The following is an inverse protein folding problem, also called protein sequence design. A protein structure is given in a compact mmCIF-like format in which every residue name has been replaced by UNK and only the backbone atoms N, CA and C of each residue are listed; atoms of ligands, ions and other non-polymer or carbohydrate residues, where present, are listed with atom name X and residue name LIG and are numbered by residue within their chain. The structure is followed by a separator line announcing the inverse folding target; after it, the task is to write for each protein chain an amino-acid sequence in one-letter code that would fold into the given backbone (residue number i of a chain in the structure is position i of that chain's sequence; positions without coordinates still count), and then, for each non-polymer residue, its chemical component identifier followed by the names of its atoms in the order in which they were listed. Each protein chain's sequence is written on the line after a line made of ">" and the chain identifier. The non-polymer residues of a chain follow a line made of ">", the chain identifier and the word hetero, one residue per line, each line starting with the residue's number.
data_IF_809114554289
#
_entry.id   IF_809114554289
#
_cell.length_a   1.000
_cell.length_b   1.000
_cell.length_c   1.000
_cell.angle_alpha   90.00
_cell.angle_beta   90.00
_cell.angle_gamma   90.00
#
_symmetry.space_group_name_H-M   'P 1'
#
loop_
_entity.id
_entity.type
_entity.pdbx_description
1 polymer ?
#
# COMPACT_ATOMS: atom_id res chain seq x y z
N UNK A 1 13.60 10.68 -5.90
CA UNK A 1 13.00 9.61 -5.30
C UNK A 1 12.44 10.62 -4.05
N UNK A 2 10.99 10.69 -4.05
CA UNK A 2 10.10 10.65 -3.75
C UNK A 2 9.50 9.77 -2.38
N UNK A 3 9.45 10.30 -0.96
CA UNK A 3 8.63 9.64 0.14
C UNK A 3 7.87 10.23 0.54
N UNK A 4 6.70 11.18 -0.02
CA UNK A 4 5.51 11.81 0.91
C UNK A 4 5.08 11.12 1.75
N UNK A 5 5.06 11.96 2.93
CA UNK A 5 4.35 11.36 4.26
C UNK A 5 2.96 11.74 4.35
N UNK A 6 1.88 10.96 4.03
CA UNK A 6 0.51 10.98 4.07
C UNK A 6 -0.25 11.62 5.21
N UNK A 7 -1.23 12.16 4.98
CA UNK A 7 -1.72 12.87 5.87
C UNK A 7 -1.97 12.14 7.43
N UNK A 8 -1.65 12.54 8.46
CA UNK A 8 -1.97 11.51 9.21
C UNK A 8 -1.40 10.37 9.77
N UNK A 9 -0.36 10.59 9.24
CA UNK A 9 0.61 9.72 9.46
C UNK A 9 2.03 10.34 9.96
N UNK A 10 2.76 9.32 10.23
CA UNK A 10 4.26 10.03 10.78
C UNK A 10 4.60 11.64 11.32
N UNK A 11 5.19 12.11 10.85
CA UNK A 11 5.45 13.72 11.27
C UNK A 11 4.19 14.16 10.91
N UNK A 12 3.39 13.71 10.01
CA UNK A 12 1.81 14.60 10.05
C UNK A 12 0.53 14.52 10.86
N UNK A 13 1.07 13.26 11.75
CA UNK A 13 -0.13 12.70 12.97
C UNK A 13 -0.95 13.69 13.76
N UNK A 14 -0.67 14.99 13.56
CA UNK A 14 -1.14 15.59 14.03
C UNK A 14 -2.32 16.58 12.60
N UNK A 15 -2.24 15.97 11.96
CA UNK A 15 -3.25 16.05 11.15
C UNK A 15 -4.43 15.34 10.95
N UNK A 16 -4.19 14.16 11.94
CA UNK A 16 -5.39 12.92 12.06
C UNK A 16 -6.26 13.63 12.41
N UNK A 17 -7.73 12.98 11.56
CA UNK A 17 -8.62 13.73 12.00
C UNK A 17 -10.03 12.80 11.41
N UNK A 18 -11.59 12.79 12.31
CA UNK A 18 -12.14 11.86 12.06
C UNK A 18 -12.21 11.68 10.05
N UNK A 19 -12.25 12.66 10.02
CA UNK A 19 -12.11 13.12 8.08
C UNK A 19 -11.43 12.92 6.99
N UNK A 20 -10.28 11.94 7.78
CA UNK A 20 -9.45 11.72 7.29
C UNK A 20 -10.01 10.20 6.59
N UNK A 21 -9.73 10.43 4.97
CA UNK A 21 -9.81 9.18 4.40
C UNK A 21 -8.82 8.37 3.41
N UNK A 22 -9.10 8.10 2.09
CA UNK A 22 -8.67 7.35 1.16
C UNK A 22 -8.69 8.24 -0.18
N UNK A 23 -9.50 9.52 -0.05
CA UNK A 23 -9.03 10.40 -0.78
C UNK A 23 -8.03 11.12 -0.30
N UNK A 24 -8.14 11.16 0.88
CA UNK A 24 -7.10 12.43 1.15
C UNK A 24 -5.81 11.86 1.33
N UNK A 25 -5.72 10.99 1.33
CA UNK A 25 -4.38 9.87 0.74
C UNK A 25 -3.74 9.72 -0.65
N UNK A 26 -5.28 9.83 -1.52
CA UNK A 26 -4.74 9.94 -3.18
C UNK A 26 -4.56 11.06 -3.43
N UNK A 27 -5.26 12.29 -2.83
CA UNK A 27 -4.86 13.37 -3.12
C UNK A 27 -3.44 14.10 -2.76
N UNK A 28 -3.20 13.41 -1.67
CA UNK A 28 -1.50 13.89 -0.90
C UNK A 28 -0.55 13.37 -1.80
N UNK A 29 -0.75 12.74 -2.86
CA UNK A 29 0.39 12.19 -4.02
C UNK A 29 0.26 12.66 -5.22
N UNK A 30 -1.19 12.57 -5.62
CA UNK A 30 -1.42 13.61 -6.76
C UNK A 30 -0.78 14.99 -6.76
N UNK A 31 -1.32 15.81 -5.59
CA UNK A 31 -0.49 16.79 -5.05
C UNK A 31 0.95 17.02 -5.15
N UNK A 32 1.80 16.00 -4.63
CA UNK A 32 3.13 16.03 -4.83
C UNK A 32 3.74 15.98 -6.25
N UNK A 33 2.73 15.10 -7.51
CA UNK A 33 3.10 14.90 -8.91
C UNK A 33 2.84 16.33 -9.47
N UNK A 34 1.76 16.87 -8.78
CA UNK A 34 1.34 17.77 -9.96
C UNK A 34 2.37 19.16 -8.99
N UNK A 35 2.52 19.39 -7.90
CA UNK A 35 3.12 20.64 -7.32
C UNK A 35 4.72 20.56 -7.77
N UNK A 36 5.43 19.41 -7.76
CA UNK A 36 6.59 19.12 -7.89
C UNK A 36 6.58 19.11 -9.74
N UNK A 37 5.99 19.31 -9.92
CA UNK A 37 5.88 19.06 -12.02
C UNK A 37 6.01 17.33 -12.03
N UNK A 38 6.03 16.44 -12.23
CA UNK A 38 6.21 15.41 -11.79
C UNK A 38 5.48 14.69 -13.49
N UNK A 39 6.62 14.19 -14.01
CA UNK A 39 6.09 12.84 -14.86
C UNK A 39 6.56 11.69 -15.25
N UNK A 40 6.87 10.95 -15.78
CA UNK A 40 7.25 9.58 -16.18
C UNK A 40 7.67 9.01 -15.14
N UNK A 41 6.43 8.96 -13.88
CA UNK A 41 6.91 8.46 -12.37
C UNK A 41 6.70 7.26 -12.18
N UNK A 42 7.21 6.76 -11.72
CA UNK A 42 7.47 5.21 -10.89
C UNK A 42 6.83 5.12 -9.92
N UNK A 43 5.39 4.43 -9.67
CA UNK A 43 4.49 5.07 -8.30
C UNK A 43 4.63 3.75 -8.09
N UNK A 44 5.31 3.73 -6.37
CA UNK A 44 5.27 2.35 -5.52
C UNK A 44 4.53 2.82 -4.41
N UNK A 45 3.79 1.62 -4.01
CA UNK A 45 2.62 1.30 -3.18
C UNK A 45 3.20 0.46 -2.22
N UNK A 46 3.07 0.56 -1.32
CA UNK A 46 2.97 -0.86 -0.17
C UNK A 46 1.73 -0.85 0.90
N UNK A 47 1.48 -2.01 0.73
CA UNK A 47 0.46 -2.96 1.95
C UNK A 47 -1.18 -2.06 1.76
N UNK A 48 -1.60 -1.47 2.32
CA UNK A 48 -2.62 -0.69 1.95
C UNK A 48 -2.37 0.64 0.93
N UNK A 49 -1.13 0.96 1.05
CA UNK A 49 -0.57 2.52 -0.29
C UNK A 49 -1.40 1.72 -1.63
N UNK A 50 -1.85 0.30 -1.87
CA UNK A 50 -1.87 -0.31 -3.35
C UNK A 50 -3.10 0.05 -3.41
N UNK A 51 -4.30 0.61 -3.02
CA UNK A 51 -5.55 1.36 -2.78
C UNK A 51 -5.22 2.51 -3.25
N UNK A 52 -4.22 3.05 -2.51
CA UNK A 52 -3.87 4.97 -2.58
C UNK A 52 -3.09 4.75 -3.99
N UNK A 53 -1.88 4.17 -4.66
CA UNK A 53 -1.44 4.38 -6.12
C UNK A 53 -2.49 3.84 -7.29
N UNK A 54 -3.84 2.84 -7.03
CA UNK A 54 -4.23 2.80 -7.87
C UNK A 54 -5.22 3.92 -8.07
N UNK A 55 -5.59 4.75 -7.04
CA UNK A 55 -6.72 5.40 -6.80
C UNK A 55 -5.83 6.93 -7.70
N UNK A 56 -4.44 7.24 -7.22
CA UNK A 56 -3.95 8.35 -7.90
C UNK A 56 -3.45 7.79 -9.77
N UNK A 57 -3.59 6.48 -9.75
CA UNK A 57 -3.33 5.93 -11.12
C UNK A 57 -4.85 5.97 -11.98
N UNK A 58 -5.99 6.23 -11.38
CA UNK A 58 -7.17 6.29 -11.78
C UNK A 58 -7.32 8.07 -12.10
N UNK A 59 -6.68 8.93 -11.18
CA UNK A 59 -6.90 10.11 -11.45
C UNK A 59 -5.69 10.92 -12.18
N UNK A 60 -4.49 10.30 -12.50
CA UNK A 60 -3.64 11.49 -13.20
C UNK A 60 -2.68 10.12 -14.08
N UNK A 61 -2.99 8.90 -15.16
CA UNK A 61 -2.31 8.04 -15.61
C UNK A 61 -1.20 8.64 -16.31
N UNK A 62 -1.71 9.76 -16.57
CA UNK A 62 -0.75 10.68 -17.54
C UNK A 62 0.45 10.61 -16.98
N UNK A 63 1.06 11.06 -16.27
CA UNK A 63 1.80 11.29 -15.24
C UNK A 63 2.74 9.69 -15.17
N UNK A 64 2.20 8.72 -15.02
CA UNK A 64 2.77 7.33 -14.61
C UNK A 64 3.61 6.85 -15.79
N UNK A 65 4.52 6.70 -15.45
CA UNK A 65 5.40 5.47 -16.78
C UNK A 65 5.06 4.00 -16.21
N UNK A 66 5.16 3.29 -14.76
CA UNK A 66 4.82 2.47 -14.28
C UNK A 66 4.23 2.48 -12.43
N UNK A 67 3.57 1.22 -12.23
CA UNK A 67 2.75 1.78 -11.00
C UNK A 67 2.86 0.05 -10.51
N UNK A 68 3.20 0.21 -9.15
CA UNK A 68 4.49 -0.96 -8.67
C UNK A 68 3.04 -1.54 -7.25
N UNK A 69 3.24 -2.00 -6.81
CA UNK A 69 2.39 -2.99 -6.13
C UNK A 69 3.69 -3.77 -4.82
N UNK A 70 4.19 -3.24 -3.82
CA UNK A 70 4.69 -3.85 -3.33
C UNK A 70 4.24 -4.67 -1.81
N UNK A 71 3.69 -5.56 -1.51
CA UNK A 71 2.74 -6.27 -0.95
C UNK A 71 2.03 -5.89 -0.49
N UNK A 72 1.25 -5.49 -1.76
CA UNK A 72 0.25 -4.38 -1.41
C UNK A 72 -1.25 -5.08 -1.70
N UNK A 73 -2.60 -4.44 -1.03
CA UNK A 73 -3.39 -4.79 -1.12
C UNK A 73 -3.77 -3.98 -2.80
N UNK A 74 -4.88 -5.26 -3.46
CA UNK A 74 -4.68 -5.10 -4.74
C UNK A 74 -6.65 -5.21 -5.29
N UNK A 75 -7.18 -4.81 -6.19
CA UNK A 75 -8.66 -5.23 -5.94
C UNK A 75 -8.37 -6.44 -6.87
N UNK A 76 -9.33 -7.93 -6.28
CA UNK A 76 -9.05 -8.78 -6.63
C UNK A 76 -10.07 -9.53 -8.11
N UNK A 77 -10.83 -8.75 -8.49
CA UNK A 77 -11.79 -8.83 -9.31
C UNK A 77 -11.96 -7.39 -10.12
N UNK A 78 -12.89 -6.76 -10.64
CA UNK A 78 -13.53 -5.77 -11.48
C UNK A 78 -14.53 -5.05 -10.19
N UNK A 79 -14.69 -5.21 -9.49
CA UNK A 79 -15.40 -4.61 -8.21
C UNK A 79 -14.83 -3.51 -6.99
N UNK A 80 -14.97 -2.33 -7.45
CA UNK A 80 -14.89 -1.70 -6.17
C UNK A 80 -14.30 -2.46 -4.98
N UNK A 81 -13.47 -2.32 -4.44
CA UNK A 81 -12.67 -2.27 -2.73
C UNK A 81 -12.01 -1.74 -1.92
N UNK A 82 -12.71 -2.19 -0.47
CA UNK A 82 -12.05 -0.96 0.25
C UNK A 82 -11.09 -1.65 1.03
N UNK A 83 -10.32 -1.24 1.47
CA UNK A 83 -9.22 -2.33 2.87
C UNK A 83 -9.89 -2.70 3.37
N UNK A 84 -10.56 -2.55 4.34
CA UNK A 84 -11.71 -3.40 5.01
C UNK A 84 -12.46 -4.68 4.45
N UNK A 85 -12.47 -4.80 3.27
CA UNK A 85 -12.94 -5.83 2.78
C UNK A 85 -12.21 -7.12 2.77
N UNK A 86 -10.39 -7.24 3.31
CA UNK A 86 -9.60 -7.68 3.52
C UNK A 86 -9.92 -8.26 4.80
N UNK A 87 -10.56 -8.03 6.08
CA UNK A 87 -10.30 -8.64 6.81
C UNK A 87 -11.73 -9.28 7.72
N UNK A 88 -11.75 -10.56 7.65
CA UNK A 88 -12.84 -11.02 8.55
C UNK A 88 -13.82 -9.79 9.05
N UNK A 89 -14.64 -10.44 9.21
CA UNK A 89 -15.69 -9.18 10.04
C UNK A 89 -15.70 -9.29 11.35
N UNK A 90 -15.07 -10.39 12.00
CA UNK A 90 -15.18 -9.93 13.43
C UNK A 90 -13.94 -9.43 13.80
N UNK A 91 -12.81 -9.25 13.03
CA UNK A 91 -11.44 -8.53 13.58
C UNK A 91 -11.81 -7.36 12.84
N UNK A 92 -12.36 -7.15 11.70
CA UNK A 92 -12.51 -5.28 11.23
C UNK A 92 -13.69 -4.96 12.26
N UNK A 93 -14.41 -5.77 13.15
CA UNK A 93 -15.50 -4.79 14.08
C UNK A 93 -14.68 -4.50 15.32
N UNK A 94 -13.51 -5.43 15.67
CA UNK A 94 -12.58 -5.34 16.61
C UNK A 94 -11.56 -4.00 16.67
N UNK A 95 -11.32 -3.85 15.14
CA UNK A 95 -10.66 -2.53 14.74
C UNK A 95 -10.95 -1.26 14.90
N UNK A 96 -12.38 -1.41 14.69
CA UNK A 96 -13.03 -0.26 15.34
C UNK A 96 -13.35 -0.01 16.16
N UNK A 97 -13.82 -1.19 17.05
CA UNK A 97 -13.79 -0.73 18.50
C UNK A 97 -12.73 -0.06 19.37
N UNK A 98 -11.24 -0.85 18.63
CA UNK A 98 -9.90 -0.13 19.08
C UNK A 98 -9.91 1.18 18.40
N UNK A 99 -10.13 1.61 17.38
CA UNK A 99 -9.94 2.82 16.73
C UNK A 99 -11.12 3.79 17.17
N UNK A 100 -11.84 3.68 17.48
CA UNK A 100 -12.76 4.50 18.47
C UNK A 100 -12.63 4.83 20.19
N UNK A 101 -11.48 4.33 20.63
CA UNK A 101 -10.39 4.33 21.45
C UNK A 101 -9.69 4.95 21.56
N UNK A 102 -8.76 5.29 19.82
CA UNK A 102 -8.00 5.90 20.03
C UNK A 102 -8.33 7.22 19.09
N UNK A 103 -9.27 7.73 19.12
CA UNK A 103 -10.04 8.81 18.39
C UNK A 103 -9.93 8.69 16.78
N UNK A 104 -10.29 7.45 16.63
CA UNK A 104 -10.68 7.08 14.95
C UNK A 104 -9.15 6.52 14.16
N UNK A 105 -8.12 6.15 15.19
CA UNK A 105 -6.87 5.93 14.90
C UNK A 105 -6.52 4.56 14.81
N UNK A 106 -6.71 3.60 14.14
CA UNK A 106 -6.18 1.89 14.36
C UNK A 106 -4.36 2.27 14.63
N UNK A 107 -4.28 1.74 15.87
CA UNK A 107 -2.97 1.33 16.24
C UNK A 107 -2.26 0.66 15.98
N UNK A 108 -1.04 0.92 15.86
CA UNK A 108 0.35 -0.56 15.47
C UNK A 108 0.21 -1.43 16.69
N UNK A 109 -0.76 -2.91 16.33
CA UNK A 109 -0.33 -4.08 17.67
C UNK A 109 1.09 -4.30 18.22
N UNK A 110 0.90 -4.50 19.34
CA UNK A 110 2.21 -6.02 19.62
C UNK A 110 2.44 -6.92 18.75
N UNK A 111 0.88 -7.56 18.32
CA UNK A 111 1.34 -9.28 17.97
C UNK A 111 1.24 -9.38 16.40
N UNK A 112 0.97 -7.76 15.74
CA UNK A 112 1.20 -7.75 14.35
C UNK A 112 1.78 -8.61 13.51
N UNK A 113 0.63 -9.60 12.66
CA UNK A 113 1.44 -10.68 11.83
C UNK A 113 2.68 -9.83 10.89
N UNK A 114 2.55 -9.21 10.11
CA UNK A 114 4.01 -8.30 9.52
C UNK A 114 5.13 -8.39 10.19
N UNK A 115 5.38 -9.01 11.38
CA UNK A 115 6.58 -8.66 12.11
C UNK A 115 7.46 -10.01 11.52
N UNK A 116 6.77 -11.04 11.28
CA UNK A 116 7.78 -11.87 10.27
C UNK A 116 8.96 -11.38 9.68
N UNK A 117 10.31 -12.28 10.00
CA UNK A 117 11.10 -12.02 9.73
C UNK A 117 11.78 -10.86 10.00
N UNK A 118 11.36 -9.47 10.98
CA UNK A 118 11.76 -8.02 11.59
C UNK A 118 12.64 -8.82 12.73
N UNK A 119 13.97 -7.93 12.67
CA UNK A 119 14.46 -8.34 14.20
C UNK A 119 13.87 -7.22 15.78
N UNK A 120 13.99 -7.83 16.36
CA UNK A 120 13.50 -7.01 17.93
C UNK A 120 13.96 -5.77 17.69
N UNK A 121 15.20 -5.48 17.59
CA UNK A 121 15.72 -3.82 17.47
C UNK A 121 14.69 -2.72 16.10
N UNK A 122 14.34 -3.53 14.85
CA UNK A 122 13.99 -3.24 13.76
C UNK A 122 12.31 -2.69 14.32
N UNK A 123 11.59 -3.80 15.14
CA UNK A 123 10.42 -3.82 15.63
C UNK A 123 10.38 -2.49 16.70
N UNK A 124 11.14 -2.67 17.83
CA UNK A 124 11.38 -1.33 19.09
C UNK A 124 11.48 -0.14 17.85
N UNK A 125 12.56 -0.15 17.23
CA UNK A 125 12.79 1.33 16.34
C UNK A 125 11.53 1.86 15.20
N UNK A 126 10.25 0.94 14.62
CA UNK A 126 10.01 0.84 13.68
C UNK A 126 8.21 1.35 14.50
N UNK A 127 8.25 0.68 15.93
CA UNK A 127 7.17 1.37 17.04
C UNK A 127 7.11 2.81 17.35
N UNK A 128 8.73 3.19 17.56
CA UNK A 128 8.70 4.52 18.62
C UNK A 128 8.25 5.67 16.94
N UNK A 129 7.77 5.11 15.85
CA UNK A 129 7.61 6.12 14.55
C UNK A 129 6.30 6.01 14.37
N UNK A 130 5.33 4.66 14.83
CA UNK A 130 4.16 4.35 14.36
C UNK A 130 3.35 5.06 14.80
N UNK A 131 2.20 5.88 14.05
CA UNK A 131 1.37 6.47 14.78
C UNK A 131 -0.32 5.64 14.31
N UNK A 132 -1.23 6.19 14.94
CA UNK A 132 -2.65 5.32 15.15
C UNK A 132 -3.28 5.72 12.67
N UNK A 133 -3.53 4.79 12.48
CA UNK A 133 -3.79 4.98 11.00
C UNK A 133 -5.20 5.47 11.23
N UNK A 134 -5.44 6.36 10.38
CA UNK A 134 -6.83 6.85 10.76
C UNK A 134 -7.99 5.94 9.84
N UNK A 135 -8.57 5.03 10.62
CA UNK A 135 -9.34 3.54 10.24
C UNK A 135 -10.57 4.26 8.96
N UNK A 136 -11.07 5.69 8.48
CA UNK A 136 -11.77 5.74 7.60
C UNK A 136 -10.88 5.79 6.12
N UNK A 137 -9.74 5.58 6.28
CA UNK A 137 -8.89 5.32 5.33
C UNK A 137 -9.00 4.38 4.25
N UNK A 138 -9.74 2.71 5.52
CA UNK A 138 -9.38 1.35 5.27
C UNK A 138 -11.39 1.66 4.34
N UNK A 139 -12.12 2.16 4.50
CA UNK A 139 -13.67 2.27 5.22
C UNK A 139 -14.08 2.67 3.67
N UNK A 140 -13.14 3.55 2.58
CA UNK A 140 -13.77 3.79 1.20
C UNK A 140 -13.38 3.12 0.57
N UNK A 141 -13.95 2.91 -0.53
CA UNK A 141 -13.63 2.13 -1.85
C UNK A 141 -12.95 2.63 -2.70
N UNK A 142 -12.27 1.72 -3.60
CA UNK A 142 -11.69 2.37 -4.87
C UNK A 142 -11.65 1.25 -6.06
N UNK A 143 -11.83 1.74 -7.37
CA UNK A 143 -12.11 0.69 -8.37
C UNK A 143 -11.57 1.55 -9.43
N UNK A 144 -10.88 -0.13 -10.42
CA UNK A 144 -10.42 0.69 -11.45
C UNK A 144 -11.16 0.55 -12.72
N UNK A 145 -11.78 1.79 -12.98
CA UNK A 145 -12.80 1.91 -14.13
C UNK A 145 -11.92 2.86 -15.32
N UNK A 146 -10.92 3.44 -15.16
CA UNK A 146 -10.37 4.27 -16.20
C UNK A 146 -9.26 3.48 -16.97
N UNK A 147 -9.89 3.48 -18.17
CA UNK A 147 -8.84 2.50 -19.19
C UNK A 147 -7.68 3.17 -19.36
N UNK A 148 -7.39 4.12 -19.03
CA UNK A 148 -5.88 4.77 -19.28
C UNK A 148 -4.56 4.11 -17.98
N UNK A 149 -5.64 4.50 -17.16
CA UNK A 149 -4.87 3.09 -15.48
C UNK A 149 -4.58 2.12 -16.68
N UNK A 150 -5.16 0.74 -16.46
CA UNK A 150 -5.13 -0.41 -16.97
C UNK A 150 -3.91 0.47 -18.16
N UNK A 151 -3.74 1.07 -18.75
CA UNK A 151 -2.62 1.27 -20.25
C UNK A 151 -1.16 1.15 -19.46
N UNK A 152 -1.48 1.46 -18.28
CA UNK A 152 0.10 1.83 -17.58
C UNK A 152 0.76 0.64 -17.20
N UNK A 153 1.83 0.54 -17.26
CA UNK A 153 2.75 -0.96 -16.94
C UNK A 153 2.83 -1.02 -15.56
N UNK A 154 2.04 -2.28 -15.10
CA UNK A 154 2.15 -2.95 -13.95
C UNK A 154 2.96 -3.99 -12.90
N UNK A 155 3.75 -3.99 -12.53
CA UNK A 155 4.56 -4.60 -11.34
C UNK A 155 3.96 -4.92 -10.21
N UNK A 156 4.27 -6.63 -9.78
CA UNK A 156 3.52 -6.53 -8.15
C UNK A 156 4.97 -7.07 -7.72
N UNK A 157 5.40 -7.03 -6.56
CA UNK A 157 6.69 -7.26 -5.97
C UNK A 157 6.17 -7.98 -5.24
N UNK A 158 5.99 -9.60 -4.54
CA UNK A 158 5.27 -9.97 -3.28
C UNK A 158 6.14 -10.67 -2.33
N UNK A 159 5.90 -10.30 -1.20
CA UNK A 159 7.22 -10.98 0.06
C UNK A 159 6.48 -12.50 0.70
N UNK A 160 7.55 -13.03 -0.13
CA UNK A 160 7.38 -14.84 0.55
C UNK A 160 6.32 -15.21 1.92
N UNK A 161 7.45 -14.64 2.73
CA UNK A 161 7.65 -14.89 4.07
C UNK A 161 6.37 -13.85 5.11
N UNK A 162 5.69 -13.25 4.24
CA UNK A 162 5.20 -12.13 4.90
C UNK A 162 3.96 -12.45 6.01
N UNK A 163 3.51 -14.18 5.74
CA UNK A 163 2.83 -14.63 6.96
C UNK A 163 1.26 -14.51 6.90
N UNK A 164 0.93 -14.50 5.41
CA UNK A 164 -0.31 -15.05 4.70
C UNK A 164 0.18 -16.68 4.09
N UNK A 165 -0.92 -17.02 4.45
CA UNK A 165 -1.41 -18.42 3.37
C UNK A 165 -1.05 -18.87 1.95
N UNK A 166 -0.23 -19.64 1.78
CA UNK A 166 0.43 -20.10 0.56
C UNK A 166 -1.27 -19.52 -0.74
N UNK A 167 -2.01 -20.05 -0.11
CA UNK A 167 -3.05 -20.04 -1.15
C UNK A 167 -3.84 -18.75 -1.42
N UNK A 168 -3.00 -17.49 -0.47
CA UNK A 168 -3.42 -16.07 -0.56
C UNK A 168 -1.97 -15.88 -1.64
N UNK A 169 -1.18 -16.17 -1.45
CA UNK A 169 0.17 -16.06 -2.56
C UNK A 169 -0.23 -16.49 -3.86
N UNK A 170 -0.75 -17.82 -3.66
CA UNK A 170 -0.99 -18.21 -5.13
C UNK A 170 -2.15 -16.92 -5.77
N UNK A 171 -3.03 -16.69 -5.07
CA UNK A 171 -4.45 -16.02 -5.48
C UNK A 171 -3.49 -14.64 -6.51
N UNK A 172 -2.46 -14.25 -5.63
CA UNK A 172 -2.23 -13.12 -5.93
C UNK A 172 -1.05 -13.32 -7.58
N UNK A 173 -0.40 -14.46 -7.33
CA UNK A 173 -0.03 -14.99 -8.43
C UNK A 173 -0.74 -15.10 -9.94
N UNK A 174 -2.00 -15.68 -9.50
CA UNK A 174 -2.96 -15.94 -10.58
C UNK A 174 -3.44 -14.71 -11.29
N UNK A 175 -3.68 -13.64 -10.34
CA UNK A 175 -4.11 -12.38 -10.30
C UNK A 175 -3.06 -11.55 -10.78
N UNK A 176 -2.08 -11.62 -11.52
CA UNK A 176 -0.76 -11.03 -12.10
C UNK A 176 -0.57 -11.27 -13.54
N UNK A 177 -1.16 -13.44 -13.45
CA UNK A 177 -0.88 -13.43 -15.30
C UNK A 177 -2.07 -13.13 -15.47
N UNK A 178 -2.89 -13.23 -14.97
CA UNK A 178 -4.52 -12.73 -15.50
C UNK A 178 -4.80 -11.22 -16.33
N UNK A 179 -3.92 -10.58 -15.35
CA UNK A 179 -3.90 -9.14 -15.78
C UNK A 179 -2.72 -8.37 -16.95
N UNK A 180 -1.63 -9.58 -17.09
CA UNK A 180 -0.34 -9.18 -17.29
C UNK A 180 0.89 -8.71 -16.83
N UNK A 181 0.40 -8.28 -15.07
CA UNK A 181 1.32 -7.65 -14.56
C UNK A 181 2.66 -8.29 -14.18
N UNK A 182 3.54 -7.69 -14.24
CA UNK A 182 4.71 -8.02 -13.89
C UNK A 182 4.87 -8.34 -12.71
N UNK A 183 5.43 -10.20 -12.19
CA UNK A 183 5.26 -10.48 -10.99
C UNK A 183 7.08 -10.60 -10.66
N UNK A 184 7.44 -10.10 -9.33
CA UNK A 184 8.87 -10.69 -8.68
C UNK A 184 8.32 -10.78 -7.37
N UNK A 185 9.03 -12.08 -7.04
CA UNK A 185 9.10 -12.58 -5.30
C UNK A 185 10.29 -12.08 -4.84
N UNK A 186 10.67 -11.53 -3.27
CA UNK A 186 11.49 -11.59 -2.51
C UNK A 186 11.06 -12.66 -1.35
N UNK A 187 11.85 -13.19 -0.85
CA UNK A 187 12.01 -14.21 -0.35
C UNK A 187 12.36 -13.32 1.66
N UNK A 188 11.26 -12.90 2.43
CA UNK A 188 11.64 -11.95 3.22
C UNK A 188 10.08 -11.84 3.80
N UNK A 189 9.94 -11.17 4.99
CA UNK A 189 8.35 -10.64 5.34
C UNK A 189 7.48 -9.58 4.87
N UNK A 190 6.58 -8.88 5.57
CA UNK A 190 5.93 -7.88 5.01
C UNK A 190 6.74 -6.18 5.01
N UNK A 191 7.74 -6.23 5.69
CA UNK A 191 8.61 -5.16 5.41
C UNK A 191 10.01 -5.27 5.12
N UNK A 192 10.02 -5.29 3.50
CA UNK A 192 11.11 -5.26 2.76
C UNK A 192 12.21 -4.47 2.52
N UNK A 193 11.53 -3.22 2.55
CA UNK A 193 12.27 -2.00 3.38
C UNK A 193 13.59 -2.12 4.20
N UNK A 194 12.79 -2.84 5.04
CA UNK A 194 13.67 -2.82 6.34
C UNK A 194 14.55 -3.97 6.22
N UNK A 195 13.56 -5.39 6.17
CA UNK A 195 14.20 -6.62 6.11
C UNK A 195 15.68 -7.07 5.05
N UNK A 196 15.27 -5.77 4.39
CA UNK A 196 16.06 -6.93 2.88
C UNK A 196 16.34 -5.34 2.02
N UNK A 197 16.62 -4.39 2.15
CA UNK A 197 16.38 -3.19 1.59
C UNK A 197 17.23 -3.30 -0.14
N UNK A 198 18.72 -3.54 0.30
CA UNK A 198 19.42 -3.78 -0.62
C UNK A 198 18.58 -4.75 -1.52
N UNK A 199 18.11 -5.89 -1.72
CA UNK A 199 17.23 -6.27 -2.40
C UNK A 199 16.03 -5.83 -3.19
N UNK A 200 15.82 -4.93 -2.01
CA UNK A 200 14.11 -4.37 -2.75
C UNK A 200 14.43 -3.17 -3.90
N UNK A 201 15.58 -2.44 -3.62
CA UNK A 201 16.47 -1.60 -4.08
C UNK A 201 16.58 -2.09 -5.69
N UNK A 202 17.41 -3.01 -5.85
CA UNK A 202 17.81 -3.79 -6.71
C UNK A 202 16.09 -4.25 -7.89
N UNK A 203 15.24 -4.79 -7.20
CA UNK A 203 14.32 -5.36 -8.03
C UNK A 203 13.47 -3.69 -8.71
N UNK A 204 13.53 -2.87 -7.32
CA UNK A 204 12.70 -1.38 -8.05
C UNK A 204 13.67 -0.64 -9.28
N UNK A 205 14.60 -1.49 -8.92
CA UNK A 205 16.00 -0.67 -10.54
C UNK A 205 15.49 -1.15 -11.79
N UNK A 206 15.34 -2.52 -11.27
CA UNK A 206 14.82 -3.55 -12.56
C UNK A 206 13.24 -3.75 -13.27
N UNK A 207 12.71 -2.99 -12.73
CA UNK A 207 11.19 -2.36 -12.94
C UNK A 207 11.75 -1.62 -14.64
N UNK A 208 10.74 -2.15 -15.63
CA UNK A 208 11.01 -2.02 -16.75
C UNK A 208 10.55 -0.20 -16.81
N UNK A 209 11.57 0.54 -17.49
CA UNK A 209 11.18 2.34 -17.77
C UNK A 209 10.45 2.14 -19.18
N UNK A 210 9.70 2.81 -19.17
CA UNK A 210 8.78 3.12 -20.83
C UNK A 210 9.51 3.80 -21.53
N UNK A 211 10.13 3.43 -22.86
CA UNK A 211 10.91 4.10 -24.03
C UNK A 211 10.48 5.18 -24.49
#
# INVERSE_FOLDING_TARGET
>A
MYIPTLTGLGEREHLARPGTDLDTHIRDIVNVLTYEDLEDVVLVGHSYAGLVVLGVAEEVPERLAHVVYLDALVPMDDNPVSAADFYPPEEWTAMEEVADDNDGGWPLLDDHPGWVGISDEDTAWMRKKATPHPLNTFRQTVAAENPETQAVPHSYILCRDNGMDESVLEMVRQLCAERAWELSELETGHWPMVSVPQKLAQHLLDIPQSD
#
